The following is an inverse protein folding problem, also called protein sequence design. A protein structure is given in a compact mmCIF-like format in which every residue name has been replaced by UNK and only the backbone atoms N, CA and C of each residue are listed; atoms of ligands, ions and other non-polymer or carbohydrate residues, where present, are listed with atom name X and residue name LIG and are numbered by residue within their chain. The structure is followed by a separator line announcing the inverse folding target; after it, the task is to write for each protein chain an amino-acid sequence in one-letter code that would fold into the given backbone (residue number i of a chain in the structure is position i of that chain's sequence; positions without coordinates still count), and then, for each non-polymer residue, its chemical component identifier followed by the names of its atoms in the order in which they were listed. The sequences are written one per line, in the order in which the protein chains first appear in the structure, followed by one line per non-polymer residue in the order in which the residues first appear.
data_IF_665205204174
#
_entry.id   IF_665205204174
#
_cell.length_a   1.000
_cell.length_b   1.000
_cell.length_c   1.000
_cell.angle_alpha   90.00
_cell.angle_beta   90.00
_cell.angle_gamma   90.00
#
_symmetry.space_group_name_H-M   'P 1'
#
loop_
_entity.id
_entity.type
_entity.pdbx_description
1 polymer ?
#
# COMPACT_ATOMS: atom_id res chain seq x y z
N UNK A 1 28.87 9.49 23.42
CA UNK A 1 28.19 8.14 23.13
C UNK A 1 27.53 7.85 21.59
N UNK A 2 27.74 7.15 20.82
CA UNK A 2 26.97 6.59 19.90
C UNK A 2 25.56 6.41 20.82
N UNK A 3 24.65 7.19 19.04
CA UNK A 3 23.21 6.77 19.64
C UNK A 3 22.65 5.62 19.44
N UNK A 4 21.81 4.68 20.11
CA UNK A 4 21.10 3.23 19.70
C UNK A 4 20.12 3.70 18.78
N UNK A 5 20.43 2.96 17.37
CA UNK A 5 18.44 3.34 16.90
C UNK A 5 18.63 1.89 15.81
N UNK A 6 17.60 2.26 15.45
CA UNK A 6 16.87 0.89 14.32
C UNK A 6 16.47 1.50 12.62
N UNK A 7 16.43 0.80 11.87
CA UNK A 7 16.06 1.35 10.69
C UNK A 7 14.91 0.58 10.31
N UNK A 8 13.88 1.49 10.02
CA UNK A 8 12.52 0.59 8.87
C UNK A 8 12.45 1.72 7.70
N UNK A 9 12.59 0.33 6.49
CA UNK A 9 12.04 0.67 4.76
C UNK A 9 11.06 0.20 4.46
N UNK A 10 10.14 1.10 4.01
CA UNK A 10 8.90 0.97 2.82
C UNK A 10 9.81 0.66 1.48
N UNK A 11 9.70 -0.60 1.19
CA UNK A 11 10.37 -1.28 -0.05
C UNK A 11 9.70 -1.00 -1.06
N UNK A 12 9.00 -0.25 -2.28
CA UNK A 12 7.81 0.04 -3.33
C UNK A 12 8.59 -0.53 -4.30
N UNK A 13 7.55 -0.48 -5.46
CA UNK A 13 7.56 -1.31 -6.66
C UNK A 13 8.94 -0.07 -7.64
N UNK A 14 9.18 0.92 -7.48
CA UNK A 14 9.73 2.21 -8.05
C UNK A 14 10.60 2.47 -7.50
N UNK A 15 10.54 3.06 -6.35
CA UNK A 15 11.29 3.89 -4.66
C UNK A 15 10.76 3.01 -3.32
N UNK A 16 12.12 3.78 -2.66
CA UNK A 16 11.91 3.35 -1.30
C UNK A 16 11.58 4.79 -0.01
N UNK A 17 11.40 4.48 0.76
CA UNK A 17 11.28 5.40 1.90
C UNK A 17 12.02 4.75 3.33
N UNK A 18 12.97 5.41 3.50
CA UNK A 18 13.98 4.71 4.93
C UNK A 18 14.07 6.21 5.81
N UNK A 19 13.86 5.38 7.37
CA UNK A 19 13.85 5.86 8.21
C UNK A 19 14.81 5.71 9.17
N UNK A 20 15.52 6.61 9.99
CA UNK A 20 16.19 5.61 11.03
C UNK A 20 15.39 6.52 12.41
N UNK A 21 15.02 5.82 13.63
CA UNK A 21 14.63 6.09 14.48
C UNK A 21 15.74 5.75 15.53
N UNK A 22 16.03 6.27 17.04
CA UNK A 22 16.49 6.13 18.13
C UNK A 22 15.46 5.62 19.38
N UNK A 23 16.51 4.70 19.85
CA UNK A 23 15.42 4.04 20.86
C UNK A 23 14.62 5.12 21.58
N UNK A 24 14.30 6.15 21.88
CA UNK A 24 13.72 7.27 22.38
C UNK A 24 12.85 7.86 21.77
N UNK A 25 13.11 6.83 20.52
CA UNK A 25 12.02 7.46 19.23
C UNK A 25 12.32 9.07 18.65
N UNK A 26 12.98 9.36 18.68
CA UNK A 26 13.66 10.55 17.85
C UNK A 26 13.81 9.77 16.37
N UNK A 27 13.19 10.87 15.54
CA UNK A 27 13.84 10.40 14.24
C UNK A 27 15.32 11.08 14.10
N UNK A 28 16.24 10.15 13.64
CA UNK A 28 17.52 10.35 13.13
C UNK A 28 17.79 11.15 12.10
N UNK A 29 16.90 10.56 10.86
CA UNK A 29 16.95 10.56 10.22
C UNK A 29 16.32 10.32 8.94
N UNK A 30 15.88 10.79 7.56
CA UNK A 30 15.03 9.87 6.63
C UNK A 30 15.52 10.51 5.19
N UNK A 31 15.59 9.23 4.65
CA UNK A 31 16.01 8.92 3.06
C UNK A 31 15.23 8.52 2.47
N UNK A 32 15.17 8.55 1.20
CA UNK A 32 14.33 7.70 -0.31
C UNK A 32 15.46 7.22 -0.54
N UNK A 33 14.95 5.80 -1.54
CA UNK A 33 16.05 5.34 -2.43
C UNK A 33 15.55 4.80 -3.47
N UNK A 34 15.78 3.61 -4.25
CA UNK A 34 15.46 3.38 -5.78
C UNK A 34 14.72 2.00 -5.20
N UNK A 35 14.28 1.16 -5.59
CA UNK A 35 13.35 0.01 -5.75
C UNK A 35 13.68 -1.00 -5.27
N UNK A 36 12.83 -1.21 -4.05
CA UNK A 36 13.13 -2.54 -2.96
C UNK A 36 11.91 -2.93 -3.83
N UNK A 37 11.44 -4.26 -4.90
CA UNK A 37 10.35 -5.12 -5.00
C UNK A 37 11.24 -6.54 -5.43
N UNK A 38 11.13 -7.60 -4.02
CA UNK A 38 11.24 -8.71 -4.23
C UNK A 38 11.40 -9.45 -5.30
N UNK A 39 10.28 -9.38 -6.38
CA UNK A 39 9.64 -10.18 -7.42
C UNK A 39 10.34 -9.97 -8.78
N UNK A 40 10.25 -8.20 -8.75
CA UNK A 40 10.34 -7.74 -10.18
C UNK A 40 12.27 -7.14 -10.24
N UNK A 41 12.64 -6.67 -8.77
CA UNK A 41 13.71 -6.00 -9.39
C UNK A 41 15.08 -7.24 -8.78
N UNK A 42 15.64 -7.43 -9.26
CA UNK A 42 16.84 -8.71 -9.25
C UNK A 42 17.72 -8.17 -8.09
N UNK A 43 18.59 -8.79 -7.39
CA UNK A 43 19.07 -9.22 -6.39
C UNK A 43 20.11 -8.12 -6.42
N UNK A 44 21.02 -7.65 -7.42
CA UNK A 44 22.25 -6.79 -7.79
C UNK A 44 21.61 -5.58 -7.82
N UNK A 45 20.08 -5.50 -7.96
CA UNK A 45 19.78 -3.78 -7.93
C UNK A 45 19.07 -3.94 -6.01
N UNK A 46 18.58 -4.37 -6.14
CA UNK A 46 18.28 -4.72 -4.83
C UNK A 46 19.67 -4.33 -3.67
N UNK A 47 20.21 -5.03 -3.36
CA UNK A 47 21.33 -4.89 -2.92
C UNK A 47 21.88 -3.23 -3.42
N UNK A 48 22.29 -3.00 -3.91
CA UNK A 48 22.57 -1.08 -4.49
C UNK A 48 21.61 -0.48 -4.39
N UNK A 49 20.46 -0.30 -4.27
CA UNK A 49 19.08 0.20 -3.82
C UNK A 49 19.47 0.35 -2.36
N UNK A 50 19.67 -0.84 -1.73
CA UNK A 50 19.69 -0.86 -0.25
C UNK A 50 20.94 -0.09 -0.08
N UNK A 51 22.13 -0.37 -0.77
CA UNK A 51 23.48 -0.16 -0.25
C UNK A 51 23.66 1.90 -0.31
N UNK A 52 22.61 2.03 -1.50
CA UNK A 52 22.80 3.73 -1.55
C UNK A 52 22.11 4.29 -0.40
N UNK A 53 20.78 3.50 0.04
CA UNK A 53 19.86 3.75 1.31
C UNK A 53 20.78 3.99 2.63
N UNK A 54 21.56 2.95 2.59
CA UNK A 54 22.47 2.98 4.07
C UNK A 54 23.43 4.00 3.70
N UNK A 55 23.98 4.03 2.88
CA UNK A 55 25.14 5.37 2.54
C UNK A 55 24.39 6.18 2.48
N UNK A 56 23.20 6.99 2.40
CA UNK A 56 22.62 8.02 2.60
C UNK A 56 22.50 8.21 4.22
N UNK A 57 22.38 7.59 4.96
CA UNK A 57 22.27 7.47 6.05
C UNK A 57 23.82 8.17 6.91
N UNK A 58 24.66 7.48 6.78
CA UNK A 58 26.06 7.74 7.12
C UNK A 58 26.63 9.05 6.66
N UNK A 59 26.52 9.67 5.02
CA UNK A 59 26.64 11.10 4.48
C UNK A 59 25.85 11.99 4.96
N UNK A 60 25.09 12.05 5.17
CA UNK A 60 23.80 12.99 4.88
C UNK A 60 23.07 13.03 6.25
N UNK A 61 23.04 11.90 7.74
CA UNK A 61 22.64 12.13 8.76
C UNK A 61 23.72 11.87 9.92
N UNK A 62 24.85 11.43 9.77
CA UNK A 62 26.21 11.18 10.01
C UNK A 62 25.70 9.89 11.68
N UNK A 63 25.23 8.86 10.70
CA UNK A 63 24.59 7.55 11.30
C UNK A 63 25.95 6.68 11.00
N UNK A 64 27.09 6.95 11.37
CA UNK A 64 28.50 6.10 10.86
C UNK A 64 28.16 4.43 11.98
N UNK A 65 27.54 4.25 12.79
CA UNK A 65 27.09 3.45 13.33
C UNK A 65 26.30 2.22 12.53
N UNK A 66 26.49 1.34 12.90
CA UNK A 66 25.62 0.14 12.46
C UNK A 66 24.18 0.34 13.12
N UNK A 67 23.28 0.37 12.38
CA UNK A 67 21.34 0.21 13.05
C UNK A 67 21.89 -1.35 14.03
N UNK A 68 21.05 -1.31 15.05
CA UNK A 68 20.84 -2.26 15.92
C UNK A 68 20.01 -2.65 15.23
N UNK A 69 19.21 -3.26 14.87
CA UNK A 69 17.99 -3.69 14.32
C UNK A 69 17.59 -3.16 13.05
N UNK A 70 17.58 -3.78 11.52
CA UNK A 70 16.98 -3.17 10.63
C UNK A 70 15.65 -4.51 9.87
N UNK A 71 14.65 -3.24 9.78
CA UNK A 71 13.12 -3.96 9.25
C UNK A 71 13.27 -3.68 7.92
N UNK A 72 12.68 -4.32 6.58
CA UNK A 72 12.54 -3.90 5.25
C UNK A 72 11.41 -4.68 5.06
N UNK A 73 10.21 -3.62 4.98
CA UNK A 73 9.46 -3.74 3.79
C UNK A 73 9.09 -4.37 2.27
N UNK A 74 9.18 -5.23 2.23
CA UNK A 74 9.25 -5.07 0.50
C UNK A 74 7.90 -5.31 -0.17
N UNK A 75 7.88 -4.76 -1.70
CA UNK A 75 6.72 -5.12 -2.12
C UNK A 75 6.80 -6.35 -2.94
N UNK A 76 5.25 -6.87 -3.09
CA UNK A 76 5.71 -8.72 -3.93
C UNK A 76 5.86 -9.78 -2.95
N UNK A 77 6.48 -9.79 -1.84
CA UNK A 77 6.34 -10.38 -0.45
C UNK A 77 4.93 -10.66 0.15
N UNK A 78 4.81 -11.94 0.58
CA UNK A 78 3.00 -12.16 1.71
C UNK A 78 3.27 -12.55 2.60
N UNK A 79 5.14 -12.63 2.93
CA UNK A 79 5.51 -13.39 3.85
C UNK A 79 7.10 -12.52 4.43
N UNK A 80 7.55 -13.22 5.66
CA UNK A 80 8.88 -13.22 6.02
C UNK A 80 9.90 -14.07 5.38
N UNK A 81 11.05 -13.39 4.67
CA UNK A 81 12.69 -13.90 4.14
C UNK A 81 13.01 -14.88 6.11
N UNK A 82 13.35 -16.15 5.61
CA UNK A 82 14.22 -16.54 6.42
C UNK A 82 15.73 -15.61 6.52
N UNK A 83 15.75 -15.63 7.74
CA UNK A 83 17.45 -15.15 7.89
C UNK A 83 18.39 -15.36 6.79
N UNK A 84 18.71 -16.21 5.79
CA UNK A 84 19.77 -16.53 4.96
C UNK A 84 19.27 -16.10 3.66
N UNK A 85 18.14 -16.23 3.39
CA UNK A 85 17.01 -15.06 2.20
C UNK A 85 17.26 -14.01 1.89
N UNK A 86 17.21 -13.54 3.61
CA UNK A 86 16.73 -12.10 3.42
C UNK A 86 18.52 -11.84 3.38
N UNK A 87 19.59 -12.74 4.17
CA UNK A 87 21.10 -11.79 4.04
C UNK A 87 21.26 -12.07 2.47
N UNK A 88 21.24 -12.77 1.34
CA UNK A 88 21.42 -12.98 0.00
C UNK A 88 20.84 -11.57 -0.94
N UNK A 89 19.47 -11.77 -0.51
CA UNK A 89 19.00 -10.45 -1.39
C UNK A 89 19.74 -8.89 -0.39
N UNK A 90 19.74 -8.83 0.48
CA UNK A 90 20.42 -7.84 0.87
C UNK A 90 21.93 -7.66 0.81
N UNK A 91 22.53 -8.62 -0.50
CA UNK A 91 23.92 -8.68 -0.48
C UNK A 91 25.08 -8.50 0.18
N UNK A 92 24.42 -9.50 1.52
CA UNK A 92 25.42 -8.83 2.69
C UNK A 92 25.72 -7.72 3.37
N UNK A 93 25.07 -6.69 3.22
CA UNK A 93 25.20 -5.37 3.65
C UNK A 93 24.67 -5.15 5.01
N UNK A 94 24.14 -5.99 5.83
CA UNK A 94 23.82 -6.01 7.17
C UNK A 94 23.46 -7.24 7.74
N UNK A 95 24.02 -7.13 8.69
CA UNK A 95 24.38 -8.46 9.59
C UNK A 95 22.65 -9.33 9.66
N UNK A 96 23.06 -10.20 9.39
CA UNK A 96 21.95 -11.39 9.38
C UNK A 96 20.99 -11.36 10.92
N UNK A 97 21.90 -10.97 11.84
CA UNK A 97 20.73 -11.69 13.26
C UNK A 97 20.38 -10.47 13.27
N UNK A 98 20.60 -9.09 12.71
CA UNK A 98 19.82 -7.30 12.56
C UNK A 98 19.39 -7.04 11.39
N UNK A 99 18.80 -8.12 10.88
CA UNK A 99 17.76 -8.06 9.67
C UNK A 99 16.79 -8.86 9.59
N UNK A 100 15.48 -8.31 9.00
CA UNK A 100 14.33 -8.46 9.15
C UNK A 100 13.82 -7.81 7.60
N UNK A 101 13.49 -9.44 6.43
CA UNK A 101 12.99 -8.36 5.65
C UNK A 101 11.42 -9.74 5.01
N UNK A 102 10.57 -8.65 5.46
CA UNK A 102 8.82 -8.55 5.11
C UNK A 102 8.50 -8.24 3.94
N UNK A 103 6.85 -8.53 3.74
CA UNK A 103 6.12 -8.02 2.95
C UNK A 103 5.63 -6.38 3.63
N UNK A 104 5.77 -5.25 2.79
CA UNK A 104 5.72 -4.36 2.71
C UNK A 104 4.03 -3.80 3.27
N UNK A 105 3.14 -4.68 3.00
CA UNK A 105 1.90 -4.70 3.67
C UNK A 105 1.73 -4.94 5.36
N UNK A 106 2.74 -5.82 5.79
CA UNK A 106 2.91 -6.23 7.16
C UNK A 106 3.58 -5.12 8.14
N UNK A 107 4.38 -4.03 7.34
CA UNK A 107 4.72 -3.07 8.13
C UNK A 107 3.91 -2.06 7.59
N UNK A 108 3.20 -1.98 6.66
CA UNK A 108 1.80 -0.91 6.62
C UNK A 108 1.00 -1.11 7.53
N UNK A 109 0.63 -2.51 8.16
CA UNK A 109 -0.55 -3.24 9.03
C UNK A 109 0.53 -2.47 10.09
N UNK A 110 1.57 -2.57 10.35
CA UNK A 110 2.22 -2.56 11.82
C UNK A 110 2.47 -1.14 11.96
N UNK A 111 2.26 -0.40 11.70
CA UNK A 111 2.26 1.21 11.55
C UNK A 111 0.55 1.89 11.50
N UNK A 112 0.09 1.12 10.94
CA UNK A 112 -1.77 1.39 10.72
C UNK A 112 -1.91 0.99 12.47
N UNK A 113 -1.96 -0.33 13.16
CA UNK A 113 -2.35 -0.64 13.82
C UNK A 113 -1.59 -0.47 15.35
N UNK A 114 -0.30 -0.14 15.09
CA UNK A 114 0.72 0.18 15.79
C UNK A 114 1.13 -1.12 17.12
N UNK A 115 1.06 -2.24 15.85
CA UNK A 115 1.19 -3.68 16.17
C UNK A 115 0.21 -4.58 16.98
N UNK A 116 -1.47 -3.69 17.01
CA UNK A 116 -2.75 -4.14 17.96
C UNK A 116 -2.60 -5.00 16.79
N UNK A 117 -4.24 -5.87 17.71
CA UNK A 117 -4.85 -6.18 16.47
C UNK A 117 -5.63 -5.38 15.56
N UNK A 118 -5.68 -5.62 14.10
CA UNK A 118 -6.55 -5.02 13.36
C UNK A 118 -6.49 -5.08 12.14
N UNK A 119 -7.11 -4.33 10.87
CA UNK A 119 -7.11 -4.15 9.79
C UNK A 119 -7.15 -3.51 9.13
N UNK A 120 -5.98 -3.55 8.14
CA UNK A 120 -5.59 -3.05 6.90
C UNK A 120 -5.82 -2.58 5.76
N UNK A 121 -6.29 -1.64 5.15
CA UNK A 121 -6.50 -2.18 3.47
C UNK A 121 -6.24 -1.15 2.29
N UNK A 122 -5.22 -1.41 2.07
CA UNK A 122 -4.52 -0.53 0.75
C UNK A 122 -5.22 -0.99 -0.33
N UNK A 123 -6.08 0.51 -1.08
CA UNK A 123 -6.45 0.47 -2.80
C UNK A 123 -5.79 1.45 -3.34
N UNK A 124 -4.98 1.25 -4.31
CA UNK A 124 -4.59 2.13 -5.40
C UNK A 124 -3.97 1.70 -6.88
N UNK A 125 -2.90 0.91 -7.37
CA UNK A 125 -2.54 0.72 -8.26
C UNK A 125 -2.99 -0.87 -8.49
N UNK A 126 -2.22 -1.47 -6.96
CA UNK A 126 -3.23 -2.43 -5.98
C UNK A 126 -4.12 -2.72 -5.50
N UNK A 127 -4.71 -3.78 -4.76
CA UNK A 127 -5.65 -3.85 -3.75
C UNK A 127 -5.41 -5.11 -2.79
N UNK A 128 -5.06 -4.82 -1.74
CA UNK A 128 -4.89 -5.83 -0.59
C UNK A 128 -5.77 -5.53 0.81
N UNK A 129 -5.77 -6.52 1.43
CA UNK A 129 -6.04 -6.46 2.73
C UNK A 129 -5.67 -7.33 3.02
N UNK A 130 -5.24 -6.99 4.98
CA UNK A 130 -4.20 -7.52 5.88
C UNK A 130 -4.30 -7.45 7.54
N UNK A 131 -4.69 -8.39 8.13
CA UNK A 131 -5.30 -8.17 9.16
C UNK A 131 -4.03 -8.83 10.25
N UNK A 132 -3.90 -8.51 11.69
CA UNK A 132 -2.72 -8.72 12.37
C UNK A 132 -4.07 -9.23 13.76
N UNK A 133 -3.73 -10.57 14.66
CA UNK A 133 -4.56 -10.94 14.61
C UNK A 133 -4.33 -11.02 16.21
N UNK A 134 -4.82 -11.29 16.93
CA UNK A 134 -4.46 -11.52 19.11
C UNK A 134 -3.06 -12.10 18.89
N UNK A 135 -2.94 -13.26 18.29
CA UNK A 135 -1.46 -13.30 18.04
C UNK A 135 -0.11 -12.92 18.19
N UNK A 136 -0.53 -11.46 16.70
CA UNK A 136 0.55 -10.94 16.42
C UNK A 136 0.71 -11.57 14.91
N UNK A 137 0.06 -12.65 14.47
CA UNK A 137 -0.03 -13.07 13.11
C UNK A 137 -0.42 -12.30 12.11
N UNK A 138 0.55 -11.96 10.85
CA UNK A 138 -0.49 -11.75 9.76
C UNK A 138 -1.10 -12.29 8.89
N UNK A 139 -2.06 -12.07 8.74
CA UNK A 139 -2.87 -12.69 7.80
C UNK A 139 -2.93 -11.50 6.21
N UNK A 140 -3.39 -12.07 4.45
CA UNK A 140 -3.22 -11.03 3.75
C UNK A 140 -4.91 -11.71 2.66
N UNK A 141 -5.23 -10.85 2.42
CA UNK A 141 -6.01 -11.55 1.30
C UNK A 141 -6.07 -10.22 0.01
N UNK A 142 -6.17 -10.86 -1.11
CA UNK A 142 -5.87 -10.03 -2.66
C UNK A 142 -3.84 -9.49 -2.96
N UNK A 143 -4.12 -8.35 -3.33
CA UNK A 143 -2.44 -8.60 -3.57
C UNK A 143 -1.96 -9.58 -4.72
N UNK A 144 -2.65 -10.09 -5.28
CA UNK A 144 -1.86 -11.30 -6.26
C UNK A 144 -1.94 -10.66 -7.53
N UNK A 145 -1.51 -9.63 -7.59
CA UNK A 145 -1.23 -8.63 -9.01
C UNK A 145 -2.42 -8.70 -10.18
N UNK A 146 -2.09 -7.90 -11.39
CA UNK A 146 -2.74 -7.47 -11.58
C UNK A 146 -3.14 -8.77 -12.76
N UNK A 147 -2.16 -9.51 -12.95
CA UNK A 147 -2.50 -11.12 -14.23
C UNK A 147 -3.48 -12.12 -13.45
N UNK A 148 -3.25 -12.19 -12.20
CA UNK A 148 -4.02 -13.38 -11.60
C UNK A 148 -5.22 -13.30 -11.30
N UNK A 149 -6.15 -12.63 -11.39
CA UNK A 149 -6.99 -11.95 -10.77
C UNK A 149 -7.81 -10.69 -10.37
N UNK A 150 -7.35 -9.91 -10.64
CA UNK A 150 -7.67 -8.57 -10.11
C UNK A 150 -7.96 -7.92 -9.37
N UNK A 151 -7.17 -7.30 -8.60
CA UNK A 151 -7.36 -6.60 -7.34
C UNK A 151 -8.53 -5.99 -7.53
N UNK A 152 -9.80 -6.45 -6.64
CA UNK A 152 -11.11 -5.45 -6.94
C UNK A 152 -10.88 -4.11 -5.95
N UNK A 153 -11.80 -2.99 -6.93
CA UNK A 153 -11.75 -1.98 -6.59
C UNK A 153 -10.69 -0.86 -6.63
N UNK A 154 -9.74 -1.31 -6.76
CA UNK A 154 -8.54 -0.60 -7.41
C UNK A 154 -8.94 -0.02 -8.41
N UNK A 155 -7.83 1.51 -8.55
CA UNK A 155 -7.63 2.10 -9.91
C UNK A 155 -7.84 1.98 -11.40
N UNK A 156 -7.29 0.63 -11.82
CA UNK A 156 -7.45 -0.39 -12.58
C UNK A 156 -8.91 -0.68 -12.94
N UNK A 157 -9.66 -1.32 -12.06
CA UNK A 157 -10.52 -2.03 -12.09
C UNK A 157 -12.06 -0.76 -12.18
N UNK A 158 -11.51 0.47 -11.87
CA UNK A 158 -12.12 1.60 -11.97
C UNK A 158 -12.23 1.66 -13.42
N UNK A 159 -11.02 1.84 -13.43
CA UNK A 159 -10.99 2.74 -14.98
C UNK A 159 -11.65 1.48 -16.56
N UNK A 160 -11.54 -0.12 -16.04
CA UNK A 160 -12.28 -0.66 -16.86
C UNK A 160 -13.55 -0.73 -17.03
N UNK A 161 -14.50 -0.72 -15.06
CA UNK A 161 -15.14 -0.21 -15.60
C UNK A 161 -15.87 1.15 -16.37
N UNK A 162 -15.23 2.01 -16.36
CA UNK A 162 -15.76 3.24 -17.41
C UNK A 162 -15.28 2.93 -18.68
N UNK A 163 -14.55 2.06 -19.10
CA UNK A 163 -14.43 1.85 -20.53
C UNK A 163 -15.86 0.50 -21.03
N UNK A 164 -15.93 -0.09 -19.91
CA UNK A 164 -17.18 -1.40 -20.60
C UNK A 164 -18.41 -0.20 -20.45
N UNK A 165 -18.62 0.89 -19.83
CA UNK A 165 -19.77 1.63 -19.49
C UNK A 165 -19.61 2.52 -21.22
N UNK A 166 -18.67 3.00 -21.48
CA UNK A 166 -18.85 3.65 -22.93
C UNK A 166 -18.56 2.90 -24.01
N UNK A 167 -18.37 1.98 -23.77
CA UNK A 167 -18.57 0.63 -24.90
C UNK A 167 -19.88 0.17 -25.29
N UNK A 168 -20.46 0.32 -23.82
CA UNK A 168 -21.78 -0.16 -24.09
C UNK A 168 -22.77 1.05 -24.86
N UNK A 169 -21.73 2.25 -24.67
CA UNK A 169 -22.75 3.80 -24.85
C UNK A 169 -22.24 3.99 -26.53
N UNK A 170 -21.32 3.42 -27.00
CA UNK A 170 -21.00 3.72 -28.05
C UNK A 170 -21.58 2.90 -29.36
N UNK A 171 -22.00 1.73 -28.63
CA UNK A 171 -22.40 0.95 -29.73
C UNK A 171 -24.14 0.78 -29.75
N UNK A 172 -24.87 1.57 -28.67
CA UNK A 172 -26.50 1.78 -28.63
C UNK A 172 -26.98 3.17 -29.83
N UNK A 173 -26.11 3.39 -30.72
CA UNK A 173 -26.46 4.19 -31.06
C UNK A 173 -26.34 6.24 -30.84
N UNK A 174 -26.51 6.11 -29.86
CA UNK A 174 -26.39 6.85 -28.27
C UNK A 174 -25.32 8.20 -29.07
N UNK A 175 -25.95 9.37 -28.83
CA UNK A 175 -24.99 10.69 -28.94
C UNK A 175 -23.88 10.31 -28.36
N UNK A 176 -23.03 11.07 -28.90
CA UNK A 176 -21.26 10.66 -28.06
C UNK A 176 -21.67 11.16 -26.79
N UNK A 177 -21.73 10.18 -25.43
CA UNK A 177 -21.69 11.63 -24.13
C UNK A 177 -20.49 11.76 -23.94
N UNK A 178 -20.20 12.73 -23.05
CA UNK A 178 -19.10 13.57 -22.76
C UNK A 178 -18.29 12.51 -22.37
N UNK A 179 -18.61 11.05 -21.84
CA UNK A 179 -17.29 10.25 -21.57
C UNK A 179 -16.57 9.38 -22.74
N UNK A 180 -17.37 9.21 -23.54
CA UNK A 180 -16.13 8.82 -24.48
C UNK A 180 -15.37 9.50 -25.50
N UNK A 181 -15.85 10.94 -25.62
CA UNK A 181 -15.45 12.53 -25.57
C UNK A 181 -14.23 12.59 -24.39
N UNK A 182 -14.21 12.65 -23.81
CA UNK A 182 -13.33 11.92 -22.45
C UNK A 182 -11.98 11.40 -22.49
N UNK A 183 -12.22 10.02 -22.70
CA UNK A 183 -11.78 9.10 -22.69
C UNK A 183 -11.17 9.42 -24.37
N UNK A 184 -11.30 9.86 -25.57
CA UNK A 184 -10.78 9.89 -26.57
C UNK A 184 -9.69 10.57 -26.51
N UNK A 185 -10.30 11.64 -25.87
CA UNK A 185 -9.09 12.77 -25.27
C UNK A 185 -8.19 12.36 -24.51
N UNK A 186 -8.41 11.80 -23.06
CA UNK A 186 -7.10 10.95 -22.77
C UNK A 186 -5.87 9.92 -23.05
N UNK A 187 -7.05 9.14 -24.35
CA UNK A 187 -5.83 8.44 -24.96
C UNK A 187 -5.42 9.06 -26.27
N UNK A 188 -5.82 10.27 -26.95
CA UNK A 188 -5.20 11.20 -27.67
C UNK A 188 -5.36 10.32 -28.96
N UNK A 189 -6.81 9.75 -29.26
CA UNK A 189 -6.90 8.96 -30.73
C UNK A 189 -8.64 9.91 -31.28
N UNK A 190 -9.00 9.87 -32.31
CA UNK A 190 -10.06 10.69 -32.99
C UNK A 190 -11.60 9.91 -32.84
N UNK A 191 -11.33 8.81 -32.67
CA UNK A 191 -12.66 7.98 -32.35
C UNK A 191 -12.26 6.53 -31.58
N UNK A 192 -13.32 6.61 -30.56
CA UNK A 192 -13.62 5.30 -29.63
C UNK A 192 -13.30 3.92 -30.00
N UNK A 193 -13.11 3.91 -31.28
CA UNK A 193 -12.71 2.25 -31.60
C UNK A 193 -11.33 1.71 -31.91
N UNK A 194 -10.93 3.33 -31.96
CA UNK A 194 -9.25 3.11 -32.35
C UNK A 194 -8.73 2.26 -30.64
N UNK A 195 -9.29 2.60 -29.49
CA UNK A 195 -8.42 2.44 -27.95
C UNK A 195 -8.33 1.23 -28.18
N UNK A 196 -8.58 -0.04 -28.99
CA UNK A 196 -8.42 -1.19 -28.87
C UNK A 196 -6.89 -1.56 -29.25
N UNK A 197 -6.44 -0.99 -31.01
CA UNK A 197 -5.34 -1.23 -31.20
C UNK A 197 -4.29 -0.63 -30.67
N UNK A 198 -4.80 1.20 -29.83
CA UNK A 198 -3.47 2.06 -28.75
C UNK A 198 -3.22 1.08 -27.60
N UNK A 199 -4.57 0.71 -26.84
CA UNK A 199 -4.02 -0.16 -25.71
C UNK A 199 -3.26 -1.25 -25.78
N UNK A 200 -4.04 -2.54 -26.91
CA UNK A 200 -2.53 -3.20 -26.79
C UNK A 200 -1.17 -2.96 -27.65
N UNK A 201 -0.79 -2.10 -28.43
CA UNK A 201 0.09 -1.39 -29.24
C UNK A 201 0.87 -0.57 -28.19
N UNK A 202 0.91 -0.17 -26.76
CA UNK A 202 1.55 0.51 -26.05
C UNK A 202 1.86 -0.47 -25.34
N UNK A 203 3.64 0.18 -24.87
CA UNK A 203 4.72 -0.57 -24.08
C UNK A 203 4.28 -1.13 -22.24
N UNK A 204 3.09 0.09 -22.26
CA UNK A 204 2.85 0.02 -20.52
C UNK A 204 1.31 0.46 -20.47
N UNK A 205 0.84 -0.46 -21.15
CA UNK A 205 -0.83 -0.62 -21.11
C UNK A 205 -1.68 -0.48 -19.61
N UNK A 206 -1.06 -0.91 -18.85
CA UNK A 206 -1.53 -0.84 -17.13
C UNK A 206 -0.98 0.32 -16.00
N UNK A 207 -0.60 0.81 -16.59
CA UNK A 207 -0.27 1.87 -15.46
C UNK A 207 -1.61 3.40 -16.68
N UNK A 208 -1.49 3.29 -18.05
CA UNK A 208 -1.73 4.16 -18.73
C UNK A 208 -3.24 3.99 -18.35
N UNK A 209 -4.34 2.74 -18.33
CA UNK A 209 -5.50 2.73 -17.84
C UNK A 209 -5.36 2.96 -16.79
N UNK A 210 -4.88 2.59 -15.76
CA UNK A 210 -4.77 2.96 -14.28
C UNK A 210 -5.09 4.93 -14.29
N UNK A 211 -4.59 5.27 -14.85
CA UNK A 211 -3.90 7.15 -15.00
C UNK A 211 -5.57 7.11 -15.32
N UNK A 212 -6.62 6.45 -16.28
CA UNK A 212 -7.87 7.16 -17.01
C UNK A 212 -9.16 7.05 -15.69
N UNK A 213 -8.95 6.19 -14.16
CA UNK A 213 -9.76 6.46 -13.78
C UNK A 213 -9.65 7.81 -12.35
N UNK A 214 -8.40 8.40 -12.63
CA UNK A 214 -8.21 9.85 -11.97
C UNK A 214 -8.24 11.07 -12.80
N UNK A 215 -8.11 10.45 -14.40
CA UNK A 215 -8.69 11.50 -15.40
C UNK A 215 -10.16 12.17 -15.48
N UNK A 216 -11.21 10.76 -15.09
CA UNK A 216 -12.30 10.80 -15.23
C UNK A 216 -12.61 11.40 -13.69
N UNK A 217 -12.63 11.14 -12.32
CA UNK A 217 -12.37 12.04 -11.45
C UNK A 217 -11.99 13.55 -11.45
N UNK A 218 -10.99 14.17 -12.19
CA UNK A 218 -10.82 15.20 -12.38
C UNK A 218 -11.56 15.91 -13.28
N UNK A 219 -12.41 15.41 -14.08
CA UNK A 219 -13.88 15.95 -15.31
C UNK A 219 -14.85 16.26 -14.59
N UNK A 220 -15.90 16.93 -15.30
CA UNK A 220 -17.29 17.38 -15.01
C UNK A 220 -18.36 16.86 -15.09
N UNK A 221 -17.50 14.46 -15.37
CA UNK A 221 -18.23 14.04 -15.09
C UNK A 221 -18.14 12.94 -14.19
N UNK A 222 -17.52 13.96 -12.93
CA UNK A 222 -17.24 13.11 -11.91
C UNK A 222 -18.65 13.10 -10.64
N UNK A 223 -19.88 13.40 -11.39
CA UNK A 223 -20.79 13.67 -10.23
C UNK A 223 -22.12 12.74 -11.10
N UNK A 224 -21.73 12.80 -12.31
CA UNK A 224 -22.19 11.29 -13.11
C UNK A 224 -23.17 10.13 -12.16
N UNK A 225 -24.00 10.17 -12.95
CA UNK A 225 -24.59 8.59 -11.90
C UNK A 225 -24.04 7.40 -12.11
N UNK A 226 -23.50 7.16 -13.38
CA UNK A 226 -22.75 6.35 -13.88
C UNK A 226 -20.95 6.30 -13.12
N UNK A 227 -20.39 7.54 -12.62
CA UNK A 227 -19.26 7.16 -11.75
C UNK A 227 -19.67 6.93 -10.50
N UNK A 228 -20.57 7.07 -10.27
CA UNK A 228 -20.66 7.09 -8.66
C UNK A 228 -21.28 5.65 -8.16
N UNK A 229 -21.73 5.19 -9.48
CA UNK A 229 -22.14 3.83 -9.23
C UNK A 229 -21.03 3.03 -9.60
N UNK A 230 -19.85 3.07 -10.12
CA UNK A 230 -18.87 2.70 -10.56
C UNK A 230 -17.93 2.83 -8.99
N UNK A 231 -17.98 3.46 -8.59
CA UNK A 231 -17.01 4.08 -7.06
C UNK A 231 -17.72 3.48 -6.05
N UNK A 232 -19.04 3.27 -5.98
CA UNK A 232 -19.65 2.34 -4.67
C UNK A 232 -19.43 0.75 -4.70
N UNK A 233 -19.47 0.68 -5.80
CA UNK A 233 -18.98 -1.07 -6.50
C UNK A 233 -17.65 -1.28 -6.03
N UNK A 234 -17.15 -0.12 -6.19
CA UNK A 234 -15.75 -0.61 -6.11
C UNK A 234 -15.53 -0.57 -4.51
N UNK A 235 -16.33 -0.03 -3.36
CA UNK A 235 -16.18 0.23 -2.37
C UNK A 235 -16.80 -1.39 -1.69
N UNK A 236 -17.68 -1.92 -2.36
CA UNK A 236 -18.31 -2.92 -2.29
C UNK A 236 -17.24 -4.10 -2.25
N UNK A 237 -16.69 -4.06 -3.19
CA UNK A 237 -15.95 -4.90 -3.37
C UNK A 237 -14.09 -5.30 -2.76
N UNK A 238 -13.70 -3.62 -2.13
CA UNK A 238 -12.72 -3.60 -1.21
C UNK A 238 -13.56 -4.49 -0.06
N UNK A 239 -14.35 -4.44 0.49
CA UNK A 239 -15.36 -4.78 1.89
C UNK A 239 -15.06 -6.21 1.45
N UNK A 240 -15.55 -6.97 0.54
CA UNK A 240 -15.36 -7.97 0.38
C UNK A 240 -14.05 -8.87 0.19
N UNK A 241 -13.04 -7.92 0.26
CA UNK A 241 -11.55 -8.79 0.15
C UNK A 241 -11.58 -8.96 1.44
N UNK A 242 -12.01 -8.05 2.52
CA UNK A 242 -11.76 -8.51 3.79
C UNK A 242 -12.54 -9.18 4.87
N UNK A 243 -13.98 -9.65 3.96
CA UNK A 243 -14.51 -10.55 5.01
C UNK A 243 -14.03 -12.34 5.39
N UNK A 244 -12.90 -12.26 4.42
CA UNK A 244 -11.97 -14.09 5.19
C UNK A 244 -11.33 -13.33 6.34
N UNK A 245 -10.60 -11.53 6.68
CA UNK A 245 -10.05 -11.53 7.38
C UNK A 245 -10.23 -11.68 9.02
N UNK A 246 -12.53 -11.39 8.67
CA UNK A 246 -12.79 -10.67 10.09
C UNK A 246 -12.90 -12.17 10.52
N UNK A 247 -12.79 -13.42 10.73
CA UNK A 247 -12.88 -14.20 11.57
C UNK A 247 -11.55 -14.56 12.79
N UNK A 248 -10.03 -14.20 12.41
CA UNK A 248 -9.04 -13.76 12.78
C UNK A 248 -9.49 -12.44 14.15
N UNK A 249 -9.71 -11.76 13.73
CA UNK A 249 -10.30 -10.25 14.77
C UNK A 249 -11.27 -10.86 15.65
N UNK A 250 -10.79 -10.69 16.93
CA UNK A 250 -11.84 -11.43 17.99
C UNK A 250 -12.12 -9.47 18.73
N UNK A 251 -13.32 -9.92 18.51
CA UNK A 251 -14.37 -8.57 19.12
C UNK A 251 -13.66 -7.84 20.69
N UNK A 252 -13.27 -9.22 21.09
CA UNK A 252 -12.35 -8.61 22.59
C UNK A 252 -11.42 -7.85 22.54
N UNK A 253 -10.20 -8.14 21.31
CA UNK A 253 -9.30 -7.55 21.74
C UNK A 253 -8.87 -6.62 19.99
N UNK A 254 -9.74 -6.45 19.55
CA UNK A 254 -10.32 -5.72 18.34
C UNK A 254 -11.45 -4.68 18.09
N UNK A 255 -10.61 -2.78 18.56
CA UNK A 255 -11.75 -2.01 18.60
C UNK A 255 -12.78 -2.17 17.84
N UNK A 256 -12.47 -2.25 16.50
CA UNK A 256 -13.44 -2.16 15.14
C UNK A 256 -12.76 -1.10 14.42
N UNK A 257 -11.45 -1.01 14.72
CA UNK A 257 -10.76 0.45 13.71
C UNK A 257 -10.37 -0.37 12.49
N UNK A 258 -10.47 -0.03 11.21
CA UNK A 258 -10.29 -0.29 9.91
C UNK A 258 -9.70 0.65 9.03
N UNK A 259 -8.30 0.23 9.26
CA UNK A 259 -7.93 1.33 8.45
C UNK A 259 -7.33 1.16 7.05
N UNK A 260 -7.31 2.42 6.42
CA UNK A 260 -7.78 2.88 5.02
C UNK A 260 -6.20 3.46 4.25
N UNK A 261 -5.45 2.90 2.95
CA UNK A 261 -4.51 3.62 2.54
C UNK A 261 -4.92 3.48 0.93
N UNK A 262 -4.08 4.18 -0.09
CA UNK A 262 -4.03 3.87 -1.12
C UNK A 262 -4.47 5.37 -1.87
N UNK A 263 -4.83 5.41 -3.11
CA UNK A 263 -5.03 6.61 -3.91
C UNK A 263 -6.63 6.89 -4.06
N UNK A 264 -7.27 5.33 -4.11
CA UNK A 264 -8.68 5.32 -4.39
C UNK A 264 -9.37 5.38 -2.77
N UNK A 265 -8.88 4.64 -2.10
CA UNK A 265 -9.38 4.90 -0.65
C UNK A 265 -8.92 5.95 0.31
N UNK A 266 -7.93 6.73 0.07
CA UNK A 266 -7.77 7.59 0.54
C UNK A 266 -8.48 9.52 -0.14
N UNK A 267 -8.60 9.16 -1.24
CA UNK A 267 -8.98 10.21 -2.21
C UNK A 267 -10.66 9.95 -2.56
N UNK A 268 -11.59 8.91 -2.66
CA UNK A 268 -12.60 8.65 -2.70
C UNK A 268 -13.90 8.70 -1.80
N UNK A 269 -14.27 9.36 -1.55
CA UNK A 269 -15.13 9.63 -0.15
C UNK A 269 -16.46 8.58 -0.68
N UNK A 270 -17.19 8.42 -1.62
CA UNK A 270 -17.97 7.37 -2.42
C UNK A 270 -17.63 5.69 -2.10
N UNK A 271 -15.94 5.54 -2.15
CA UNK A 271 -15.69 4.36 -1.86
C UNK A 271 -15.39 4.53 -0.49
N UNK A 272 -15.27 5.01 0.13
CA UNK A 272 -14.79 4.91 1.64
C UNK A 272 -16.47 4.70 2.41
N UNK A 273 -17.53 5.12 2.03
CA UNK A 273 -18.49 5.18 2.30
C UNK A 273 -19.27 3.69 2.18
N UNK A 274 -19.26 3.45 1.06
CA UNK A 274 -19.77 2.39 0.27
C UNK A 274 -18.83 1.27 1.07
N UNK A 275 -17.50 1.02 1.41
CA UNK A 275 -16.90 0.26 1.86
C UNK A 275 -17.09 0.20 3.50
N UNK A 276 -17.55 1.23 4.27
CA UNK A 276 -17.43 0.71 5.44
C UNK A 276 -19.11 0.62 5.53
N UNK A 277 -19.94 1.07 4.70
CA UNK A 277 -21.17 0.12 5.16
C UNK A 277 -21.44 -1.74 4.76
N UNK A 278 -20.43 -1.53 3.72
CA UNK A 278 -20.47 -3.51 3.20
C UNK A 278 -20.07 -3.76 4.27
N UNK A 279 -18.70 -3.40 5.03
CA UNK A 279 -17.69 -4.27 6.01
C UNK A 279 -18.46 -3.93 7.26
N UNK A 280 -18.95 -2.93 7.65
CA UNK A 280 -20.05 -3.00 9.02
C UNK A 280 -20.96 -4.38 8.81
N UNK A 281 -22.11 -4.22 7.53
CA UNK A 281 -22.91 -5.31 7.74
C UNK A 281 -22.75 -6.31 7.77
N UNK A 282 -21.22 -6.59 7.08
CA UNK A 282 -20.90 -8.25 6.79
C UNK A 282 -19.86 -8.61 8.45
N UNK A 283 -19.61 -8.14 9.01
CA UNK A 283 -18.90 -7.65 10.57
C UNK A 283 -20.06 -7.80 11.73
N UNK A 284 -21.06 -7.85 11.67
CA UNK A 284 -22.48 -7.65 12.17
C UNK A 284 -21.78 -6.73 13.95
N UNK A 285 -21.21 -5.91 13.40
CA UNK A 285 -20.73 -4.55 14.30
C UNK A 285 -20.60 -3.21 13.79
N UNK A 286 -20.29 -2.23 14.62
CA UNK A 286 -19.84 -1.05 14.16
C UNK A 286 -18.45 -1.21 14.03
N UNK A 287 -18.14 -0.26 12.81
CA UNK A 287 -16.75 -0.83 12.59
C UNK A 287 -16.23 1.53 12.16
N UNK A 288 -15.20 1.80 12.58
CA UNK A 288 -14.82 3.15 11.86
C UNK A 288 -13.68 2.66 10.77
N UNK A 289 -13.74 4.04 10.16
CA UNK A 289 -12.68 3.81 8.88
C UNK A 289 -12.14 4.99 9.01
N UNK A 290 -10.52 4.68 9.03
CA UNK A 290 -9.68 6.05 10.06
C UNK A 290 -8.44 5.47 8.81
N UNK A 291 -7.34 6.80 8.83
CA UNK A 291 -6.20 6.51 8.13
C UNK A 291 -5.15 5.81 9.15
N UNK A 292 -4.10 5.34 8.70
CA UNK A 292 -3.21 4.64 9.37
C UNK A 292 -2.56 5.73 10.32
N UNK A 293 -2.23 5.36 11.48
CA UNK A 293 -1.82 5.79 12.52
C UNK A 293 -0.01 6.73 12.49
N UNK A 294 0.44 5.67 11.21
CA UNK A 294 1.84 5.65 11.08
C UNK A 294 2.17 5.32 10.01
N UNK A 295 3.18 5.43 9.31
CA UNK A 295 3.69 5.17 7.98
C UNK A 295 3.93 3.82 7.53
N UNK A 296 4.51 3.42 6.38
CA UNK A 296 4.96 1.51 6.08
C UNK A 296 6.25 1.63 6.74
N UNK A 297 7.07 3.01 6.41
CA UNK A 297 8.50 2.62 7.10
C UNK A 297 8.39 3.13 8.31
N UNK A 298 8.05 3.82 9.29
CA UNK A 298 7.78 3.86 10.60
C UNK A 298 7.26 2.54 11.55
N UNK A 299 6.00 1.73 11.03
CA UNK A 299 5.67 0.60 11.33
C UNK A 299 7.11 -0.14 11.36
N UNK A 300 7.86 -0.30 10.08
CA UNK A 300 8.97 -1.22 10.00
C UNK A 300 9.94 -0.56 11.25
N UNK A 301 10.26 0.44 11.58
CA UNK A 301 10.73 0.68 12.88
C UNK A 301 10.40 0.65 13.99
N UNK A 302 9.21 0.36 13.97
CA UNK A 302 8.57 -0.03 15.02
C UNK A 302 8.86 -1.67 15.29
N UNK A 303 8.53 -2.31 14.52
CA UNK A 303 9.10 -4.02 14.76
C UNK A 303 10.29 -4.38 14.57
N UNK A 304 11.15 -3.01 14.38
CA UNK A 304 12.55 -3.26 14.41
C UNK A 304 13.32 -3.33 15.87
N UNK A 305 12.18 -1.63 16.73
CA UNK A 305 12.40 -1.47 18.17
C UNK A 305 11.73 -2.45 19.19
N UNK A 306 11.40 -3.29 18.65
CA UNK A 306 10.52 -4.50 19.27
C UNK A 306 10.87 -5.59 19.73
N UNK A 307 11.97 -5.80 18.43
CA UNK A 307 13.11 -6.69 18.97
C UNK A 307 14.17 -6.31 19.63
N UNK A 308 14.39 -5.31 19.78
CA UNK A 308 15.34 -4.57 20.90
C UNK A 308 14.84 -4.31 21.78
N UNK A 309 14.01 -2.69 22.11
CA UNK A 309 13.52 -2.36 23.03
C UNK A 309 12.18 -2.96 23.59
N UNK A 310 11.58 -3.97 23.35
CA UNK A 310 9.84 -4.15 23.63
C UNK A 310 9.18 -3.20 24.16
N UNK A 311 9.62 -2.58 25.85
CA UNK A 311 9.34 -1.91 26.20
C UNK A 311 8.47 -0.50 25.88
N UNK A 312 9.23 -0.03 24.69
CA UNK A 312 9.40 1.34 24.41
C UNK A 312 9.11 1.63 23.32
N UNK A 313 7.82 0.27 23.31
CA UNK A 313 6.98 0.61 21.17
C UNK A 313 6.35 1.58 21.54
N UNK A 314 5.30 1.60 22.39
CA UNK A 314 4.11 2.41 22.72
C UNK A 314 4.55 3.62 22.84
N UNK A 315 5.75 4.44 24.13
CA UNK A 315 6.02 5.39 23.72
C UNK A 315 6.57 6.15 22.51
N UNK A 316 7.45 5.16 21.83
CA UNK A 316 7.63 5.56 20.53
C UNK A 316 7.18 5.72 19.51
N UNK A 317 5.95 5.04 19.28
CA UNK A 317 4.42 4.94 18.69
C UNK A 317 4.34 6.41 18.99
N UNK A 318 3.74 7.00 20.07
CA UNK A 318 2.94 7.70 20.18
C UNK A 318 3.81 8.92 20.10
N UNK A 319 5.15 9.10 20.01
CA UNK A 319 6.01 9.91 19.85
C UNK A 319 5.99 10.18 18.26
N UNK A 320 6.05 9.19 17.42
CA UNK A 320 5.95 9.25 15.94
C UNK A 320 4.92 9.85 15.06
N UNK A 321 3.69 9.64 16.22
CA UNK A 321 2.52 9.74 16.14
C UNK A 321 1.86 11.09 15.52
N UNK A 322 2.72 12.02 16.53
CA UNK A 322 2.48 13.33 17.06
C UNK A 322 3.09 14.15 16.43
N UNK A 323 4.02 13.79 15.61
CA UNK A 323 4.78 14.68 14.07
C UNK A 323 3.85 13.95 12.62
N UNK A 324 3.18 13.90 12.31
CA UNK A 324 2.51 13.50 11.59
C UNK A 324 1.24 14.71 11.75
N UNK A 325 0.66 14.79 12.49
CA UNK A 325 -0.49 15.81 13.02
C UNK A 325 -0.02 16.98 13.29
#
# INVERSE_FOLDING_TARGET
MAVSFVIGIDGGGTRSRAIAVSVEGDLLGEVSGGPLNYNTTSPGKFSESLGAILQQFSEVHDLDSAAEQTVIGTASLFTSLDTGEAAKVCGGLLPADRLTVVGDVVTALYGATLGAPGLLVVSGTGSIAAAMDGQGQCHTTGGLGPAIGGAPGRARWIANEVLLHAGVESRNGARPTGLTALICRYFDIAEFQQLIPDVYSSVEPAERLSGLSQFVAASDLNRQPFWLNILQRAGVRLAKLCVPLLAGLDSANWPGVVHVSGSVLANSEPVRESFGAELTAKAKRTLSVESPALSAAEGAALMALKKMAPTKVDEVAARLAKRES
#
